data_IF_158430243194
#
_entry.id   IF_158430243194
#
_cell.length_a   1.000
_cell.length_b   1.000
_cell.length_c   1.000
_cell.angle_alpha   90.00
_cell.angle_beta   90.00
_cell.angle_gamma   90.00
#
_symmetry.space_group_name_H-M   'P 1'
#
loop_
_entity.id
_entity.type
_entity.pdbx_description
1 polymer ?
#
# COMPACT_ATOMS: atom_id res chain seq x y z
N UNK A 1 -15.96 -18.82 -15.72
CA UNK A 1 -15.06 -17.62 -15.51
C UNK A 1 -14.32 -16.82 -16.26
N UNK A 2 -14.12 -15.47 -16.91
CA UNK A 2 -13.05 -15.38 -17.88
C UNK A 2 -11.82 -14.83 -16.89
N UNK A 3 -11.02 -15.08 -17.78
CA UNK A 3 -9.32 -15.17 -17.05
C UNK A 3 -8.87 -13.82 -16.18
N UNK A 4 -9.81 -12.73 -17.08
CA UNK A 4 -9.76 -10.95 -16.22
C UNK A 4 -10.26 -11.28 -15.28
N UNK A 5 -11.67 -11.93 -15.01
CA UNK A 5 -12.53 -11.63 -13.68
C UNK A 5 -11.56 -12.39 -12.44
N UNK A 6 -11.01 -13.68 -12.79
CA UNK A 6 -10.31 -14.28 -11.48
C UNK A 6 -9.22 -13.46 -11.31
N UNK A 7 -8.42 -12.79 -12.10
CA UNK A 7 -7.55 -11.71 -11.58
C UNK A 7 -7.70 -11.10 -10.87
N UNK A 8 -8.77 -9.94 -11.19
CA UNK A 8 -9.11 -8.78 -10.73
C UNK A 8 -9.88 -9.01 -9.28
N UNK A 9 -10.12 -10.40 -8.91
CA UNK A 9 -10.77 -10.97 -8.05
C UNK A 9 -9.66 -10.77 -6.93
N UNK A 10 -8.90 -12.12 -7.53
CA UNK A 10 -7.36 -11.95 -6.89
C UNK A 10 -6.81 -11.01 -6.15
N UNK A 11 -6.28 -10.18 -7.17
CA UNK A 11 -6.05 -8.97 -6.43
C UNK A 11 -6.72 -7.81 -5.77
N UNK A 12 -7.76 -8.10 -6.05
CA UNK A 12 -8.82 -7.14 -4.66
C UNK A 12 -8.71 -7.79 -3.67
N UNK A 13 -8.71 -9.33 -3.55
CA UNK A 13 -8.10 -9.11 -1.75
C UNK A 13 -6.79 -9.79 -1.58
N UNK A 14 -5.60 -9.66 -2.18
CA UNK A 14 -4.45 -9.28 -1.92
C UNK A 14 -3.91 -8.37 -1.40
N UNK A 15 -4.31 -7.40 -2.65
CA UNK A 15 -3.54 -5.96 -2.76
C UNK A 15 -4.05 -4.77 -1.24
N UNK A 16 -5.07 -5.29 -0.42
CA UNK A 16 -5.47 -4.27 0.51
C UNK A 16 -5.01 -3.88 1.73
N UNK A 17 -4.04 -6.09 1.37
CA UNK A 17 -3.96 -6.55 2.82
C UNK A 17 -1.98 -5.63 3.02
N UNK A 18 -1.33 -5.90 1.46
CA UNK A 18 -0.06 -5.57 1.34
C UNK A 18 0.09 -4.21 1.80
N UNK A 19 -1.20 -3.16 1.20
CA UNK A 19 -1.07 -1.98 1.37
C UNK A 19 -1.69 -1.43 3.25
N UNK A 20 -2.22 -2.35 3.63
CA UNK A 20 -2.40 -2.03 5.42
C UNK A 20 -0.95 -2.85 5.72
N UNK A 21 -0.09 -3.60 5.63
CA UNK A 21 1.16 -4.07 6.22
C UNK A 21 2.40 -2.85 5.95
N UNK A 22 2.32 -1.98 4.45
CA UNK A 22 2.90 -1.05 4.22
C UNK A 22 2.63 0.28 5.34
N UNK A 23 1.40 0.86 5.07
CA UNK A 23 0.79 1.62 6.25
C UNK A 23 1.76 1.25 7.74
N UNK A 24 1.08 0.50 8.29
CA UNK A 24 1.36 -0.14 9.36
C UNK A 24 2.96 0.24 9.71
N UNK A 25 3.41 -0.15 9.29
CA UNK A 25 5.08 -0.14 9.10
C UNK A 25 5.47 1.45 8.73
N UNK A 26 5.20 2.14 7.93
CA UNK A 26 5.24 4.09 7.80
C UNK A 26 4.91 4.44 9.19
N UNK A 27 3.79 4.08 10.03
CA UNK A 27 3.50 4.98 10.93
C UNK A 27 4.04 4.16 12.36
N UNK A 28 4.32 3.18 12.28
CA UNK A 28 5.38 3.04 12.94
C UNK A 28 7.04 3.54 13.11
N UNK A 29 7.60 3.72 11.70
CA UNK A 29 8.35 4.58 11.52
C UNK A 29 8.35 6.09 12.16
N UNK A 30 7.05 6.85 11.88
CA UNK A 30 7.00 8.36 12.46
C UNK A 30 6.99 8.29 13.56
N UNK A 31 6.46 7.23 14.44
CA UNK A 31 5.98 7.19 15.97
C UNK A 31 7.41 6.90 16.14
N UNK A 32 8.23 5.88 16.02
CA UNK A 32 9.38 6.03 15.88
C UNK A 32 10.55 7.32 16.24
N UNK A 33 10.26 7.72 15.05
CA UNK A 33 11.40 9.14 15.02
C UNK A 33 10.80 10.03 15.48
N UNK A 34 9.47 10.27 15.95
CA UNK A 34 8.87 11.26 16.99
C UNK A 34 9.26 10.95 18.42
N UNK A 35 10.13 9.73 18.82
CA UNK A 35 10.15 9.43 20.27
C UNK A 35 11.66 9.83 20.36
N UNK A 36 12.15 8.90 19.06
CA UNK A 36 14.03 8.68 18.87
C UNK A 36 14.39 9.50 17.38
N UNK A 37 14.48 10.66 17.66
CA UNK A 37 14.54 11.47 16.23
C UNK A 37 16.36 11.00 15.76
N UNK A 38 17.02 10.24 16.02
CA UNK A 38 18.37 10.67 16.14
C UNK A 38 18.29 9.07 14.75
N UNK A 39 17.72 8.44 14.67
CA UNK A 39 17.75 7.43 13.74
C UNK A 39 16.81 7.80 12.04
N UNK A 40 16.21 8.92 12.11
CA UNK A 40 15.28 9.92 11.34
C UNK A 40 15.00 8.94 10.27
N UNK A 41 14.39 8.06 10.58
CA UNK A 41 13.50 7.14 9.30
C UNK A 41 12.84 7.61 8.66
N UNK A 42 11.79 8.35 8.90
CA UNK A 42 11.22 9.02 7.79
C UNK A 42 12.13 9.89 6.99
N UNK A 43 13.06 10.41 6.78
CA UNK A 43 13.75 10.94 6.19
C UNK A 43 14.93 10.78 5.56
N UNK A 44 14.86 9.30 5.85
CA UNK A 44 15.43 7.99 4.91
C UNK A 44 15.11 8.09 3.64
N UNK A 45 16.27 7.80 2.41
CA UNK A 45 15.50 7.54 1.37
C UNK A 45 15.16 6.15 1.07
N UNK A 46 15.25 5.05 1.95
CA UNK A 46 14.58 3.94 1.72
C UNK A 46 13.15 4.28 2.41
N UNK A 47 12.80 5.26 3.26
CA UNK A 47 11.56 4.91 3.99
C UNK A 47 10.79 5.84 2.47
N UNK A 48 11.45 6.55 1.98
CA UNK A 48 11.14 7.86 0.80
C UNK A 48 10.68 6.74 -0.20
N UNK A 49 11.19 5.48 -0.19
CA UNK A 49 10.81 4.55 -1.19
C UNK A 49 9.61 4.17 -0.65
N UNK A 50 9.43 3.26 0.24
CA UNK A 50 8.99 2.92 0.90
C UNK A 50 7.25 3.80 0.37
N UNK A 51 7.44 4.76 1.01
CA UNK A 51 6.23 5.81 0.50
C UNK A 51 5.46 5.74 -0.51
N UNK A 52 6.64 6.13 -1.39
CA UNK A 52 6.35 5.95 -2.71
C UNK A 52 5.56 4.89 -3.43
N UNK A 53 5.90 3.76 -2.99
CA UNK A 53 5.58 2.32 -3.45
C UNK A 53 4.55 2.30 -2.89
N UNK A 54 4.05 2.48 -1.36
CA UNK A 54 2.65 2.31 -1.13
C UNK A 54 1.74 3.23 -1.50
N UNK A 55 1.76 4.78 -2.02
CA UNK A 55 1.21 5.49 -3.03
C UNK A 55 0.77 4.79 -4.57
N UNK A 56 2.07 4.28 -4.87
CA UNK A 56 1.61 3.31 -6.25
C UNK A 56 0.68 2.38 -5.87
N UNK A 57 0.77 1.51 -5.11
CA UNK A 57 -0.08 0.26 -4.63
C UNK A 57 -1.57 0.99 -4.53
N UNK A 58 -1.30 2.30 -3.84
CA UNK A 58 -2.69 2.17 -3.20
C UNK A 58 -3.56 2.82 -4.26
N UNK A 59 -2.92 3.74 -5.64
CA UNK A 59 -3.44 4.30 -6.69
C UNK A 59 -4.29 2.59 -7.32
N UNK A 60 -3.03 1.96 -7.87
CA UNK A 60 -3.70 0.80 -8.35
C UNK A 60 -4.95 0.07 -7.45
N UNK A 61 -4.42 0.02 -6.44
CA UNK A 61 -6.13 -0.36 -5.37
C UNK A 61 -7.20 0.11 -6.04
N UNK A 62 -7.21 1.38 -5.75
CA UNK A 62 -8.56 2.40 -6.01
C UNK A 62 -9.02 2.36 -7.22
N UNK A 63 -8.02 2.08 -8.45
CA UNK A 63 -8.52 1.41 -10.56
C UNK A 63 -9.22 -0.05 -10.22
N UNK A 64 -8.19 -1.17 -9.70
CA UNK A 64 -8.74 -2.29 -9.41
C UNK A 64 -10.10 -2.19 -8.76
N UNK A 65 -10.13 -1.37 -7.56
CA UNK A 65 -11.89 -1.68 -6.73
C UNK A 65 -12.46 -0.99 -7.73
N UNK A 66 -12.34 0.14 -8.13
CA UNK A 66 -13.40 0.54 -9.07
C UNK A 66 -14.05 0.12 -10.41
N UNK A 67 -12.68 -0.61 -10.99
CA UNK A 67 -13.44 -1.16 -12.04
C UNK A 67 -13.74 -3.08 -11.61
N UNK A 68 -13.64 -3.47 -10.45
CA UNK A 68 -14.12 -4.67 -9.85
C UNK A 68 -15.92 -4.16 -9.45
N UNK A 69 -15.82 -2.97 -8.71
CA UNK A 69 -17.24 -2.70 -8.75
C UNK A 69 -18.33 -2.89 -9.64
N UNK A 70 -17.71 -1.99 -10.44
CA UNK A 70 -18.50 -1.47 -12.08
C UNK A 70 -18.60 -2.97 -12.82
N UNK A 71 -18.38 -4.39 -11.95
CA UNK A 71 -18.46 -5.39 -13.01
C UNK A 71 -19.14 -6.25 -12.34
N UNK A 72 -19.79 -6.27 -11.24
CA UNK A 72 -20.87 -6.69 -9.98
C UNK A 72 -22.64 -6.26 -10.71
#
# INVERSE_FOLDING_TARGET
>A
MNKLKKILSTLCDLLPHINLALAFTLIACFITDRYNRAMSFINNDITKWMLFVFCVLNVVEGIVFIRWRRNR
#
